data_IF_466709293784
#
_entry.id   IF_466709293784
#
_cell.length_a   1.000
_cell.length_b   1.000
_cell.length_c   1.000
_cell.angle_alpha   90.00
_cell.angle_beta   90.00
_cell.angle_gamma   90.00
#
_symmetry.space_group_name_H-M   'P 1'
#
loop_
_entity.id
_entity.type
_entity.pdbx_description
1 polymer ?
#
# COMPACT_ATOMS: atom_id res chain seq x y z
N UNK A 1 34.87 -1.69 15.82
CA UNK A 1 34.15 -0.90 15.54
C UNK A 1 32.58 -2.09 16.52
N UNK A 2 32.74 -1.28 18.11
CA UNK A 2 31.51 -1.92 18.92
C UNK A 2 30.61 -1.69 18.32
N UNK A 3 29.53 -2.92 18.29
CA UNK A 3 28.14 -3.32 18.00
C UNK A 3 27.52 -2.91 19.04
N UNK A 4 26.56 -1.82 18.73
CA UNK A 4 25.91 -1.12 20.31
C UNK A 4 24.67 -2.51 20.73
N UNK A 5 24.51 -2.94 21.64
CA UNK A 5 23.68 -3.80 21.98
C UNK A 5 22.46 -3.79 21.83
N UNK A 6 20.93 -4.24 21.46
CA UNK A 6 19.96 -3.68 21.10
C UNK A 6 19.29 -3.28 22.82
N UNK A 7 20.16 -3.76 23.91
CA UNK A 7 19.15 -3.14 24.95
C UNK A 7 19.85 -1.77 25.50
N UNK A 8 21.32 -0.85 24.57
CA UNK A 8 21.58 -0.03 24.93
C UNK A 8 20.94 1.20 24.27
N UNK A 9 20.44 -0.01 22.80
CA UNK A 9 19.56 1.34 21.93
C UNK A 9 18.21 1.71 22.63
N UNK A 10 17.73 0.44 23.40
CA UNK A 10 16.47 0.28 24.10
C UNK A 10 16.95 1.11 24.92
N UNK A 11 17.90 1.61 25.97
CA UNK A 11 17.77 2.41 26.73
C UNK A 11 17.95 3.72 26.45
N UNK A 12 18.75 4.30 25.04
CA UNK A 12 19.29 5.42 24.59
C UNK A 12 18.00 5.92 24.44
N UNK A 13 17.18 4.79 23.41
CA UNK A 13 15.76 5.43 22.61
C UNK A 13 14.40 5.23 24.07
N UNK A 14 15.15 5.24 25.23
CA UNK A 14 14.13 5.90 26.38
C UNK A 14 12.30 4.51 26.72
N UNK A 15 13.57 3.51 26.46
CA UNK A 15 12.20 2.51 26.43
C UNK A 15 12.48 1.94 28.40
N UNK A 16 11.18 1.44 28.51
CA UNK A 16 11.19 1.31 30.05
C UNK A 16 11.80 -0.67 30.09
N UNK A 17 11.43 -1.11 28.92
CA UNK A 17 12.53 -2.62 28.92
C UNK A 17 12.42 -3.12 27.56
N UNK A 18 13.32 -3.65 27.29
CA UNK A 18 13.63 -4.30 26.14
C UNK A 18 12.30 -5.07 25.45
N UNK A 19 11.66 -5.32 25.88
CA UNK A 19 10.11 -6.01 25.38
C UNK A 19 9.43 -4.84 25.11
N UNK A 20 9.27 -3.52 25.55
CA UNK A 20 8.71 -2.70 25.09
C UNK A 20 9.20 -1.85 23.56
N UNK A 21 10.72 -1.87 23.43
CA UNK A 21 11.46 -1.63 22.03
C UNK A 21 11.30 -2.67 21.31
N UNK A 22 11.28 -3.73 21.21
CA UNK A 22 10.76 -5.23 20.55
C UNK A 22 9.83 -4.68 19.93
N UNK A 23 8.16 -4.56 20.99
CA UNK A 23 7.35 -4.80 20.21
C UNK A 23 6.66 -2.95 19.14
N UNK A 24 7.87 -2.20 19.69
CA UNK A 24 7.43 -0.53 18.81
C UNK A 24 8.43 -0.98 17.83
N UNK A 25 9.56 -1.48 17.67
CA UNK A 25 10.20 -1.77 16.89
C UNK A 25 9.41 -2.63 15.46
N UNK A 26 9.06 -3.88 15.85
CA UNK A 26 8.13 -4.78 15.38
C UNK A 26 7.05 -3.59 14.58
N UNK A 27 6.29 -3.20 15.53
CA UNK A 27 5.06 -2.84 14.95
C UNK A 27 5.08 -1.18 13.61
N UNK A 28 6.28 -0.75 14.30
CA UNK A 28 6.82 0.25 13.27
C UNK A 28 7.30 -0.40 11.94
N UNK A 29 7.85 -1.51 11.73
CA UNK A 29 8.33 -2.42 10.52
C UNK A 29 7.35 -2.72 9.74
N UNK A 30 6.39 -3.81 10.69
CA UNK A 30 4.48 -4.04 10.11
C UNK A 30 4.16 -2.64 9.65
N UNK A 31 3.72 -1.83 10.16
CA UNK A 31 3.85 -0.49 9.09
C UNK A 31 4.09 0.11 7.95
N UNK A 32 5.36 0.20 8.11
CA UNK A 32 5.88 0.22 6.94
C UNK A 32 5.57 -0.84 5.59
N UNK A 33 5.73 -1.86 6.22
CA UNK A 33 5.35 -3.21 5.12
C UNK A 33 3.94 -2.65 4.61
N UNK A 34 2.68 -2.80 5.46
CA UNK A 34 1.70 -2.36 5.06
C UNK A 34 1.33 -0.90 4.12
N UNK A 35 1.78 -0.16 4.85
CA UNK A 35 2.20 1.31 3.81
C UNK A 35 2.65 0.96 2.46
N UNK A 36 3.69 0.30 2.57
CA UNK A 36 4.18 0.00 1.03
C UNK A 36 3.19 -0.98 0.19
N UNK A 37 2.69 -1.63 0.55
CA UNK A 37 2.22 -2.15 -0.47
C UNK A 37 0.46 -1.95 -0.24
N UNK A 38 -0.05 -1.63 0.18
CA UNK A 38 -0.99 -0.85 0.85
C UNK A 38 -1.35 0.75 0.10
N UNK A 39 -0.46 1.19 -0.60
CA UNK A 39 0.19 2.23 -1.44
C UNK A 39 -0.38 2.24 -2.78
N UNK A 40 -1.31 2.82 -3.12
CA UNK A 40 -1.97 3.09 -4.61
C UNK A 40 -1.39 4.35 -5.24
N UNK A 41 -0.77 4.38 -6.33
CA UNK A 41 -0.44 5.43 -7.27
C UNK A 41 1.05 5.86 -6.89
N UNK A 42 1.68 4.41 -6.23
CA UNK A 42 3.66 4.75 -5.58
C UNK A 42 3.94 5.22 -6.69
N UNK A 43 4.25 5.41 -7.64
CA UNK A 43 5.36 6.30 -8.86
C UNK A 43 4.66 7.34 -9.27
N UNK A 44 5.21 8.68 -9.93
CA UNK A 44 4.66 9.96 -10.41
C UNK A 44 3.92 9.74 -11.94
N UNK A 45 4.53 8.24 -12.66
CA UNK A 45 4.04 7.73 -13.42
C UNK A 45 2.29 7.26 -13.36
N UNK A 46 2.43 6.19 -12.43
CA UNK A 46 0.98 5.87 -11.99
C UNK A 46 -0.03 7.25 -11.65
N UNK A 47 0.53 8.14 -11.01
CA UNK A 47 0.04 9.41 -10.46
C UNK A 47 -0.93 10.04 -11.76
N UNK A 48 0.32 10.31 -12.43
CA UNK A 48 -0.40 10.79 -13.94
C UNK A 48 -1.22 10.26 -14.86
N UNK A 49 -1.58 9.16 -14.68
CA UNK A 49 -2.10 7.62 -15.99
C UNK A 49 -3.56 7.96 -14.73
N UNK A 50 -3.58 8.54 -13.66
CA UNK A 50 -4.70 7.96 -13.19
C UNK A 50 -5.48 9.70 -12.86
N UNK A 51 -4.33 10.35 -12.73
CA UNK A 51 -5.61 11.93 -12.90
C UNK A 51 -5.56 12.21 -13.91
N UNK A 52 -4.44 11.41 -15.42
CA UNK A 52 -5.25 12.29 -16.55
C UNK A 52 -6.72 10.80 -16.79
N UNK A 53 -6.88 9.90 -16.73
CA UNK A 53 -8.28 9.23 -16.62
C UNK A 53 -9.41 9.67 -16.21
N UNK A 54 -9.08 10.60 -14.94
CA UNK A 54 -10.40 10.80 -14.12
C UNK A 54 -10.70 12.43 -14.76
N UNK A 55 -9.73 13.37 -15.07
CA UNK A 55 -10.26 14.61 -15.92
C UNK A 55 -10.34 14.63 -17.51
N UNK A 56 -9.78 13.60 -17.96
CA UNK A 56 -9.92 13.48 -19.28
C UNK A 56 -10.40 11.51 -19.64
N UNK A 57 -11.62 11.12 -19.42
CA UNK A 57 -11.93 10.21 -19.28
C UNK A 57 -12.16 9.32 -20.48
N UNK A 58 -11.38 8.44 -20.71
CA UNK A 58 -11.03 7.71 -21.84
C UNK A 58 -12.60 6.69 -22.46
N UNK A 59 -13.04 6.52 -23.93
CA UNK A 59 -13.90 6.20 -24.04
C UNK A 59 -13.56 4.26 -23.69
N UNK A 60 -14.91 3.59 -23.16
CA UNK A 60 -14.47 2.05 -23.06
C UNK A 60 -14.09 1.51 -24.49
N UNK A 61 -12.82 0.64 -24.16
CA UNK A 61 -12.53 0.20 -25.22
C UNK A 61 -13.33 -1.35 -25.80
N UNK A 62 -13.15 -1.81 -26.90
CA UNK A 62 -14.04 -3.30 -27.36
C UNK A 62 -14.11 -4.45 -26.35
N UNK A 63 -12.53 -4.58 -25.65
CA UNK A 63 -13.27 -6.06 -25.19
C UNK A 63 -13.44 -5.58 -23.09
N UNK A 64 -13.10 -4.15 -22.95
CA UNK A 64 -14.35 -3.92 -21.96
C UNK A 64 -15.82 -3.53 -22.37
N UNK A 65 -16.13 -2.95 -23.20
CA UNK A 65 -17.57 -3.37 -23.70
C UNK A 65 -18.20 -5.18 -23.96
N UNK A 66 -17.18 -5.31 -24.42
CA UNK A 66 -17.49 -7.29 -24.63
C UNK A 66 -17.88 -7.75 -22.83
N UNK A 67 -16.87 -7.46 -22.27
CA UNK A 67 -17.04 -7.90 -20.63
C UNK A 67 -18.01 -7.08 -19.87
N UNK A 68 -18.56 -6.19 -20.30
CA UNK A 68 -20.08 -5.73 -19.65
C UNK A 68 -20.70 -6.18 -20.52
N UNK A 69 -21.16 -6.64 -21.61
CA UNK A 69 -22.00 -7.52 -22.18
C UNK A 69 -22.18 -9.01 -22.15
N UNK A 70 -20.91 -9.74 -21.19
CA UNK A 70 -21.32 -10.65 -21.04
C UNK A 70 -22.11 -10.79 -19.15
N UNK A 71 -21.56 -9.74 -18.71
CA UNK A 71 -22.03 -8.98 -17.41
C UNK A 71 -23.46 -9.44 -17.14
N UNK A 72 -23.80 -8.22 -18.33
CA UNK A 72 -25.68 -7.89 -18.22
C UNK A 72 -25.83 -9.12 -18.82
N UNK A 73 -25.57 -10.24 -19.70
CA UNK A 73 -26.16 -11.28 -20.00
C UNK A 73 -26.06 -12.37 -18.82
N UNK A 74 -25.50 -12.72 -17.50
CA UNK A 74 -24.74 -13.36 -16.69
C UNK A 74 -26.13 -12.91 -15.38
N UNK A 75 -25.87 -11.69 -15.19
CA UNK A 75 -26.69 -11.49 -14.11
C UNK A 75 -28.14 -10.98 -14.25
N UNK A 76 -28.30 -11.33 -16.15
CA UNK A 76 -30.07 -11.32 -15.72
C UNK A 76 -30.65 -10.21 -15.49
N UNK A 77 -29.89 -8.61 -15.65
CA UNK A 77 -30.56 -7.57 -15.82
C UNK A 77 -31.32 -6.95 -17.33
N UNK A 78 -32.35 -6.74 -17.16
CA UNK A 78 -33.03 -6.66 -18.60
C UNK A 78 -32.68 -5.13 -19.10
#
# INVERSE_FOLDING_TARGET
MKTVGIEEIATLGGFKSLSEFIVHAVSQEAHKIEEKHSRILASEKDKKIFFDALMNPPKPNPALKRAFKKYNNAVGTK
#
